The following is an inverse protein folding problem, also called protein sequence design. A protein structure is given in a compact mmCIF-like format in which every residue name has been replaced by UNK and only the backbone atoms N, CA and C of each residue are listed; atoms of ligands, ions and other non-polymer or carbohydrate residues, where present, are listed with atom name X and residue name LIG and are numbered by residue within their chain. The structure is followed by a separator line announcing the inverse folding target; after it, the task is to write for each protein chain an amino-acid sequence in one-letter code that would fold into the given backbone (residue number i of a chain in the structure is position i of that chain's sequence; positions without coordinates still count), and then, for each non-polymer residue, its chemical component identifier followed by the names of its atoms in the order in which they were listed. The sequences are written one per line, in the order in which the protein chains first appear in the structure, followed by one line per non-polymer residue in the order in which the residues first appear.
data_IF_034979399848
#
_entry.id   IF_034979399848
#
_cell.length_a   1.000
_cell.length_b   1.000
_cell.length_c   1.000
_cell.angle_alpha   90.00
_cell.angle_beta   90.00
_cell.angle_gamma   90.00
#
_symmetry.space_group_name_H-M   'P 1'
#
loop_
_entity.id
_entity.type
_entity.pdbx_description
1 polymer ?
#
# COMPACT_ATOMS: atom_id res chain seq x y z
N UNK A 1 20.56 -2.35 -9.89
CA UNK A 1 19.63 -0.90 -9.22
C UNK A 1 18.67 -1.47 -8.74
N UNK A 2 17.99 -2.38 -7.65
CA UNK A 2 16.59 -2.56 -7.76
C UNK A 2 15.75 -1.40 -7.48
N UNK A 3 16.05 -0.32 -7.66
CA UNK A 3 14.79 0.66 -6.93
C UNK A 3 14.41 1.13 -5.59
N UNK A 4 15.45 0.33 -4.87
CA UNK A 4 14.84 0.70 -3.64
C UNK A 4 14.31 1.87 -2.94
N UNK A 5 13.19 2.22 -2.60
CA UNK A 5 13.15 4.05 -1.93
C UNK A 5 13.87 4.04 -0.74
N UNK A 6 15.08 3.82 -0.72
CA UNK A 6 15.76 3.63 1.19
C UNK A 6 15.58 4.99 1.46
N UNK A 7 15.31 6.41 0.84
CA UNK A 7 15.08 7.45 1.33
C UNK A 7 13.94 8.46 1.43
N UNK A 8 12.93 7.69 1.29
CA UNK A 8 11.90 7.90 1.04
C UNK A 8 11.17 8.14 2.36
N UNK A 9 10.63 9.29 2.22
CA UNK A 9 9.53 9.83 3.78
C UNK A 9 8.52 8.90 4.20
N UNK A 10 7.90 7.49 3.47
CA UNK A 10 6.96 7.34 3.79
C UNK A 10 7.53 5.60 3.57
N UNK A 11 8.14 5.61 3.32
CA UNK A 11 8.86 4.16 3.60
C UNK A 11 9.80 4.19 4.51
N UNK A 12 9.54 2.49 5.86
CA UNK A 12 9.66 1.77 6.80
C UNK A 12 9.80 0.37 6.61
N UNK A 13 11.06 0.06 5.76
CA UNK A 13 11.13 -1.41 5.52
C UNK A 13 11.20 -2.57 7.00
N UNK A 14 11.98 -1.68 7.96
CA UNK A 14 11.82 -2.46 9.38
C UNK A 14 10.75 -2.76 10.22
N UNK A 15 9.28 -1.83 9.78
CA UNK A 15 8.44 -1.84 11.03
C UNK A 15 7.86 -3.08 10.11
N UNK A 16 7.10 -3.72 11.18
CA UNK A 16 5.60 -4.46 10.98
C UNK A 16 4.45 -4.28 10.91
N UNK A 17 3.43 -4.56 10.90
CA UNK A 17 1.83 -4.79 10.57
C UNK A 17 1.53 -3.72 12.24
N UNK A 18 2.06 -4.43 13.21
CA UNK A 18 1.28 -3.94 14.66
C UNK A 18 1.72 -2.54 14.57
N UNK A 19 3.37 -2.53 14.52
CA UNK A 19 4.44 -0.90 14.64
C UNK A 19 3.24 -0.18 13.54
N UNK A 20 3.15 -0.27 12.94
CA UNK A 20 2.75 0.65 11.90
C UNK A 20 1.26 1.33 12.26
N UNK A 21 0.83 0.50 12.96
CA UNK A 21 -0.51 0.71 13.41
C UNK A 21 -0.85 1.58 14.62
N UNK A 22 0.28 1.39 15.80
CA UNK A 22 0.48 2.36 16.46
C UNK A 22 1.02 3.22 16.24
N UNK A 23 1.69 3.65 14.66
CA UNK A 23 2.40 4.86 14.59
C UNK A 23 1.20 5.51 14.33
N UNK A 24 0.09 5.24 13.22
CA UNK A 24 -0.81 5.58 12.49
C UNK A 24 -2.46 5.75 13.65
N UNK A 25 -2.16 5.40 14.53
CA UNK A 25 -3.16 5.45 15.00
C UNK A 25 -3.97 6.81 15.75
N UNK A 26 -2.95 7.91 16.11
CA UNK A 26 -3.25 9.07 16.30
C UNK A 26 -3.08 9.99 15.24
N UNK A 27 -2.86 9.82 13.66
CA UNK A 27 -2.20 10.15 12.37
C UNK A 27 -3.48 10.61 11.87
N UNK A 28 -3.49 11.82 11.11
CA UNK A 28 -4.64 12.51 10.32
C UNK A 28 -4.84 11.87 9.10
N UNK A 29 -5.94 11.81 8.83
CA UNK A 29 -5.98 11.74 7.15
C UNK A 29 -5.54 12.07 6.07
N UNK A 30 -4.99 10.55 5.30
CA UNK A 30 -4.02 10.27 4.04
C UNK A 30 -2.70 10.57 5.05
N UNK A 31 -2.54 10.37 5.95
CA UNK A 31 -0.95 9.60 6.12
C UNK A 31 -1.27 8.19 6.21
N UNK A 32 0.34 8.31 5.66
CA UNK A 32 0.71 6.95 5.59
C UNK A 32 1.77 6.26 5.37
N UNK A 33 1.83 5.25 5.01
CA UNK A 33 3.38 4.53 5.26
C UNK A 33 3.97 3.29 4.34
N UNK A 34 4.69 2.97 3.73
CA UNK A 34 5.21 1.42 2.99
C UNK A 34 5.95 0.61 3.71
N UNK A 35 5.77 -0.70 3.93
CA UNK A 35 6.50 -1.47 4.86
C UNK A 35 6.71 -2.52 3.94
N UNK A 36 7.68 -3.66 4.66
CA UNK A 36 7.83 -4.78 4.66
C UNK A 36 6.52 -5.68 4.83
N UNK A 37 6.18 -6.43 4.03
CA UNK A 37 5.02 -7.52 4.48
C UNK A 37 5.98 -9.00 4.67
N UNK A 38 5.01 -9.57 5.63
CA UNK A 38 5.18 -11.16 6.21
C UNK A 38 5.70 -12.24 4.87
N UNK A 39 5.60 -12.33 3.47
CA UNK A 39 5.95 -12.67 2.57
C UNK A 39 6.68 -12.24 1.90
N UNK A 40 7.46 -10.96 2.65
CA UNK A 40 8.93 -9.92 1.74
C UNK A 40 8.83 -9.18 0.76
N UNK A 41 7.29 -8.98 0.58
CA UNK A 41 6.38 -7.92 -0.24
C UNK A 41 6.51 -7.04 0.03
N UNK A 42 5.37 -6.04 -0.07
CA UNK A 42 5.24 -4.59 0.15
C UNK A 42 4.06 -4.53 1.06
N UNK A 43 3.35 -3.68 1.73
CA UNK A 43 2.33 -3.09 2.32
C UNK A 43 2.18 -1.91 2.11
N UNK A 44 0.93 -1.17 1.92
CA UNK A 44 0.76 0.33 2.32
C UNK A 44 -0.34 0.20 3.32
N UNK A 45 0.25 0.62 4.31
CA UNK A 45 -0.91 1.17 5.81
C UNK A 45 -1.02 2.91 5.86
N UNK A 46 -2.42 2.80 5.52
CA UNK A 46 -2.60 4.24 5.97
C UNK A 46 -4.35 4.57 6.97
N UNK A 47 -4.29 6.00 6.99
CA UNK A 47 -5.36 6.25 7.71
C UNK A 47 -6.71 7.31 6.83
N UNK A 48 -7.51 6.35 6.67
CA UNK A 48 -8.94 7.40 5.82
C UNK A 48 -10.08 6.93 7.34
N UNK A 49 -11.06 8.30 7.27
CA UNK A 49 -11.98 8.53 8.32
C UNK A 49 -11.77 7.75 9.13
N UNK A 50 -10.80 8.09 9.93
CA UNK A 50 -10.53 7.34 11.49
C UNK A 50 -10.08 5.98 11.43
N UNK A 51 -9.55 4.94 9.97
CA UNK A 51 -9.73 3.89 10.44
C UNK A 51 -8.45 3.67 9.61
N UNK A 52 -7.41 2.60 9.94
CA UNK A 52 -6.17 2.40 9.63
C UNK A 52 -6.53 0.84 8.38
N UNK A 53 -6.32 0.97 7.39
CA UNK A 53 -6.11 -0.02 6.62
C UNK A 53 -4.75 -0.42 5.52
N UNK A 54 -4.91 -2.12 5.27
CA UNK A 54 -3.52 -2.58 5.22
C UNK A 54 -3.68 -2.77 3.46
N UNK A 55 -2.98 -2.28 2.69
CA UNK A 55 -3.14 -2.44 1.71
C UNK A 55 -2.12 -3.23 0.74
N UNK A 56 -1.84 -4.33 0.64
CA UNK A 56 -1.10 -5.33 -0.12
C UNK A 56 -0.22 -4.92 -1.08
N UNK A 57 0.68 -4.73 -1.66
CA UNK A 57 1.09 -4.41 -3.00
C UNK A 57 2.47 -5.79 -3.19
N UNK A 58 1.75 -6.18 -4.48
CA UNK A 58 2.15 -7.61 -5.15
C UNK A 58 3.24 -6.75 -6.10
N UNK A 59 4.09 -7.87 -6.99
CA UNK A 59 4.90 -7.53 -7.92
C UNK A 59 3.50 -8.27 -9.16
N UNK A 60 3.52 -7.98 -10.17
CA UNK A 60 2.65 -8.61 -11.59
C UNK A 60 3.68 -9.62 -11.94
N UNK A 61 2.83 -10.87 -12.17
CA UNK A 61 3.69 -11.78 -12.68
C UNK A 61 3.97 -11.83 -14.41
N UNK A 62 3.47 -10.96 -14.61
CA UNK A 62 3.30 -11.21 -16.10
C UNK A 62 4.31 -10.26 -16.84
N UNK A 63 4.01 -9.19 -15.92
CA UNK A 63 5.50 -7.80 -16.18
C UNK A 63 6.45 -7.59 -15.33
N UNK A 64 7.36 -8.71 -15.88
CA UNK A 64 9.00 -8.20 -15.19
C UNK A 64 9.26 -6.66 -14.08
N UNK A 65 8.92 -6.93 -13.18
CA UNK A 65 9.00 -6.24 -12.11
C UNK A 65 8.16 -5.15 -11.59
N UNK A 66 6.91 -5.44 -12.58
CA UNK A 66 6.08 -4.34 -12.03
C UNK A 66 5.33 -4.55 -10.79
N UNK A 67 4.84 -3.34 -9.73
CA UNK A 67 4.42 -3.09 -8.75
C UNK A 67 2.80 -3.26 -9.00
N UNK A 68 1.91 -3.39 -7.89
CA UNK A 68 0.57 -3.37 -8.23
C UNK A 68 -0.17 -3.41 -6.90
N UNK A 69 -1.16 -2.88 -6.43
CA UNK A 69 -2.27 -2.84 -5.64
C UNK A 69 -2.83 -4.56 -6.09
N UNK A 70 -2.25 -5.29 -4.55
CA UNK A 70 -3.35 -6.75 -5.06
C UNK A 70 -4.67 -6.75 -4.22
N UNK A 71 -5.64 -6.74 -5.21
CA UNK A 71 -6.64 -7.27 -4.47
C UNK A 71 -7.04 -8.77 -3.86
N UNK A 72 -7.45 -8.85 -2.29
CA UNK A 72 -7.76 -10.15 -1.49
C UNK A 72 -9.40 -9.88 -1.80
N UNK A 73 -9.95 -11.09 -2.50
CA UNK A 73 -10.82 -11.38 -2.46
C UNK A 73 -10.67 -12.70 -1.27
N UNK A 74 -12.12 -12.72 -0.85
CA UNK A 74 -12.21 -14.01 0.14
C UNK A 74 -13.65 -14.69 -0.97
N UNK A 75 -12.71 -16.10 -1.34
CA UNK A 75 -13.85 -16.94 -2.35
C UNK A 75 -15.19 -17.29 -1.37
N UNK A 76 -16.02 -18.18 -2.19
CA UNK A 76 -17.25 -18.89 -1.25
C UNK A 76 -16.66 -19.59 -0.33
N UNK A 77 -15.61 -20.18 0.08
CA UNK A 77 -15.19 -21.19 0.76
C UNK A 77 -14.37 -20.32 1.71
N UNK A 78 -14.10 -18.93 2.21
CA UNK A 78 -13.66 -18.14 3.35
C UNK A 78 -12.33 -18.29 3.42
N UNK A 79 -11.41 -18.25 1.52
CA UNK A 79 -10.26 -18.22 1.43
C UNK A 79 -9.24 -17.17 1.01
N UNK A 80 -8.93 -16.26 1.63
CA UNK A 80 -8.02 -15.36 0.50
C UNK A 80 -7.40 -15.79 -0.27
N UNK A 81 -8.31 -15.69 -1.77
CA UNK A 81 -7.76 -15.93 -3.06
C UNK A 81 -7.00 -14.43 -3.46
N UNK A 82 -5.91 -14.62 -4.60
CA UNK A 82 -5.68 -13.55 -5.58
C UNK A 82 -6.02 -14.26 -6.81
N UNK A 83 -6.57 -13.21 -7.65
CA UNK A 83 -7.46 -13.45 -8.65
C UNK A 83 -6.20 -14.20 -9.62
N UNK A 84 -6.85 -15.48 -10.33
CA UNK A 84 -5.66 -15.86 -11.33
C UNK A 84 -6.20 -14.71 -12.71
N UNK A 85 -4.94 -14.26 -13.13
CA UNK A 85 -5.16 -13.58 -14.74
C UNK A 85 -6.55 -13.94 -15.30
N UNK A 86 -7.06 -12.48 -15.61
CA UNK A 86 -8.74 -12.51 -16.61
C UNK A 86 -9.53 -11.92 -16.19
N UNK A 87 -9.93 -11.77 -14.35
CA UNK A 87 -11.18 -11.93 -14.39
C UNK A 87 -11.40 -11.22 -13.02
N UNK A 88 -11.34 -9.91 -12.89
CA UNK A 88 -11.67 -8.50 -11.78
C UNK A 88 -12.13 -7.13 -12.36
N UNK A 89 -13.36 -6.91 -12.36
CA UNK A 89 -13.50 -4.99 -12.79
C UNK A 89 -12.23 -4.44 -11.44
N UNK A 90 -11.41 -4.12 -11.46
CA UNK A 90 -10.62 -3.64 -10.58
C UNK A 90 -9.21 -3.22 -11.49
N UNK A 91 -8.83 -2.17 -11.21
CA UNK A 91 -7.68 -1.51 -12.40
C UNK A 91 -6.12 -2.39 -12.32
N UNK A 92 -5.79 -2.62 -13.71
CA UNK A 92 -4.98 -3.87 -14.05
C UNK A 92 -3.36 -2.42 -14.05
N UNK A 93 -3.56 -1.38 -13.43
CA UNK A 93 -2.35 -0.81 -13.55
C UNK A 93 -1.08 -1.34 -12.93
N UNK A 94 -0.26 -1.60 -13.35
CA UNK A 94 1.08 -1.89 -13.12
C UNK A 94 2.37 -0.77 -12.99
N UNK A 95 3.25 -0.85 -11.97
CA UNK A 95 3.80 0.69 -11.79
C UNK A 95 5.60 -0.22 -11.84
N UNK A 96 6.71 0.62 -12.36
CA UNK A 96 8.04 0.03 -12.36
C UNK A 96 8.94 0.44 -11.27
N UNK A 97 8.38 1.18 -10.49
CA UNK A 97 8.64 1.11 -8.85
C UNK A 97 7.53 1.67 -7.80
N UNK A 98 8.10 1.47 -6.35
CA UNK A 98 6.99 1.62 -5.50
C UNK A 98 6.99 3.56 -5.86
N UNK A 99 8.30 3.85 -5.99
CA UNK A 99 8.00 5.63 -5.96
C UNK A 99 6.87 5.90 -6.77
N UNK A 100 6.79 5.50 -8.06
CA UNK A 100 6.07 6.03 -9.24
C UNK A 100 4.49 5.38 -8.86
N UNK A 101 4.04 4.35 -8.27
CA UNK A 101 3.02 3.81 -7.26
C UNK A 101 2.61 5.03 -6.46
N UNK A 102 3.93 5.50 -5.59
CA UNK A 102 2.75 6.14 -4.63
C UNK A 102 2.56 7.66 -4.88
N UNK A 103 3.96 8.08 -6.00
CA UNK A 103 3.57 9.40 -7.15
C UNK A 103 2.32 9.31 -7.46
N UNK A 104 2.03 8.28 -8.12
CA UNK A 104 0.36 8.40 -8.87
C UNK A 104 -0.68 8.31 -7.69
N UNK A 105 -0.71 7.69 -6.76
CA UNK A 105 -1.43 8.10 -5.78
C UNK A 105 -1.72 8.79 -4.76
N UNK A 106 -0.68 9.74 -5.19
CA UNK A 106 -0.68 11.14 -4.53
C UNK A 106 -1.53 12.07 -5.21
N UNK A 107 -1.93 11.70 -6.44
CA UNK A 107 -3.23 12.88 -7.26
C UNK A 107 -4.16 12.11 -7.54
N UNK A 108 -4.09 10.55 -7.68
CA UNK A 108 -5.63 10.04 -7.81
C UNK A 108 -5.54 9.22 -6.65
N UNK A 109 -6.81 8.77 -6.66
CA UNK A 109 -7.87 8.29 -5.09
C UNK A 109 -7.62 6.50 -5.33
N UNK A 110 -7.61 6.25 -4.17
CA UNK A 110 -7.32 4.82 -4.00
C UNK A 110 -8.65 4.00 -4.37
N UNK A 111 -9.61 4.71 -4.81
CA UNK A 111 -11.19 4.59 -4.90
C UNK A 111 -11.26 3.45 -6.23
N UNK A 112 -10.15 3.23 -7.22
CA UNK A 112 -9.56 2.35 -8.75
C UNK A 112 -9.43 1.43 -8.00
N UNK A 113 -9.00 1.26 -6.67
CA UNK A 113 -8.20 -0.03 -6.18
C UNK A 113 -9.18 -0.55 -5.20
N UNK A 114 -10.22 0.22 -4.18
CA UNK A 114 -11.09 -0.37 -3.41
C UNK A 114 -11.86 1.11 -3.43
N UNK A 115 -13.15 0.70 -3.70
CA UNK A 115 -14.34 1.65 -3.53
C UNK A 115 -14.64 2.29 -2.10
N UNK A 116 -13.81 1.76 -0.79
CA UNK A 116 -14.18 2.27 0.36
C UNK A 116 -12.66 3.59 0.69
N UNK A 117 -11.42 3.27 0.19
CA UNK A 117 -10.55 4.06 0.23
C UNK A 117 -10.71 5.11 -0.63
N UNK A 118 -11.90 6.08 -0.90
CA UNK A 118 -11.35 7.40 -1.64
C UNK A 118 -10.54 8.28 -1.18
N UNK A 119 -9.04 8.05 -1.16
CA UNK A 119 -8.23 8.91 -0.25
C UNK A 119 -7.01 9.09 -1.16
N UNK A 120 -6.09 9.86 -1.18
CA UNK A 120 -4.84 9.69 -1.95
C UNK A 120 -4.07 9.83 -0.84
N UNK A 121 -2.54 9.26 -1.19
CA UNK A 121 -1.85 9.50 -0.28
C UNK A 121 -1.10 10.61 -0.03
N UNK A 122 -1.32 11.27 1.09
CA UNK A 122 -0.81 12.99 1.13
C UNK A 122 -0.08 13.23 2.45
N UNK A 123 0.34 12.66 3.09
CA UNK A 123 0.98 12.38 4.03
C UNK A 123 2.14 11.65 4.09
N UNK A 124 3.43 11.38 4.30
CA UNK A 124 3.65 10.21 4.80
C UNK A 124 4.47 10.46 5.66
N UNK A 125 4.87 9.56 6.19
CA UNK A 125 4.73 8.84 7.98
C UNK A 125 6.02 9.97 8.53
N UNK A 126 7.12 10.14 7.84
CA UNK A 126 8.14 10.51 8.02
C UNK A 126 8.42 12.57 8.63
N UNK A 127 7.11 12.54 8.48
CA UNK A 127 6.70 14.33 8.21
C UNK A 127 6.05 14.27 9.51
N UNK A 128 5.71 13.84 10.13
CA UNK A 128 5.35 13.65 11.72
C UNK A 128 6.31 13.61 12.32
N UNK A 129 6.85 15.23 13.15
CA UNK A 129 7.82 15.27 13.90
C UNK A 129 8.15 14.51 15.13
N UNK A 130 7.46 13.26 15.59
CA UNK A 130 7.60 12.75 16.92
C UNK A 130 7.87 11.39 16.88
N UNK A 131 8.08 10.62 15.73
CA UNK A 131 8.64 9.51 15.05
C UNK A 131 9.44 8.98 15.78
N UNK A 132 9.70 8.12 16.97
CA UNK A 132 11.30 7.81 17.10
C UNK A 132 10.82 6.11 16.98
N UNK A 133 11.83 5.84 15.83
CA UNK A 133 12.08 4.17 15.00
C UNK A 133 12.85 3.61 15.97
#
# INVERSE_FOLDING_TARGET
FLGLPTDEPWYLPTINREMAHKLLKICVEGTFLIRTSSNGLYALTLVHNGIIYDCRIGRDPTQNYAFRFVASYIDNNGQPTTMNDNSSGYCDRSFYSLKELVDFYTKNSLAENNPELNICLTVPIKMHVNIKI
#
